data_IF_134824375226
#
_entry.id   IF_134824375226
#
_cell.length_a   1.000
_cell.length_b   1.000
_cell.length_c   1.000
_cell.angle_alpha   90.00
_cell.angle_beta   90.00
_cell.angle_gamma   90.00
#
_symmetry.space_group_name_H-M   'P 1'
#
loop_
_entity.id
_entity.type
_entity.pdbx_description
1 polymer ?
#
# COMPACT_ATOMS: atom_id res chain seq x y z
N UNK A 1 6.32 0.21 14.75
CA UNK A 1 7.07 1.40 14.29
C UNK A 1 6.50 2.10 13.13
N UNK A 2 6.86 1.63 11.94
CA UNK A 2 6.70 2.52 10.62
C UNK A 2 4.97 2.72 10.18
N UNK A 3 4.30 1.13 10.49
CA UNK A 3 3.14 0.76 10.05
C UNK A 3 1.79 2.18 11.05
N UNK A 4 2.31 2.50 12.53
CA UNK A 4 1.22 3.36 12.69
C UNK A 4 1.20 4.80 12.45
N UNK A 5 2.37 4.92 12.44
CA UNK A 5 2.63 6.81 11.11
C UNK A 5 1.91 6.67 9.98
N UNK A 6 1.89 5.68 9.35
CA UNK A 6 1.40 5.46 7.80
C UNK A 6 -0.12 5.53 8.20
N UNK A 7 -0.73 4.74 8.88
CA UNK A 7 -2.31 4.72 9.54
C UNK A 7 -2.83 6.49 9.92
N UNK A 8 -1.81 6.59 10.88
CA UNK A 8 -2.01 8.27 11.31
C UNK A 8 -1.99 9.20 10.37
N UNK A 9 -1.44 9.29 8.95
CA UNK A 9 -1.26 10.07 7.79
C UNK A 9 -2.20 9.40 7.50
N UNK A 10 -3.03 8.52 7.22
CA UNK A 10 -4.23 8.15 6.17
C UNK A 10 -5.55 8.42 6.62
N UNK A 11 -5.77 8.41 8.11
CA UNK A 11 -6.77 9.54 8.70
C UNK A 11 -6.90 10.82 9.09
N UNK A 12 -6.19 11.83 8.42
CA UNK A 12 -6.61 13.06 7.59
C UNK A 12 -8.06 13.48 6.48
N UNK A 13 -8.92 13.81 7.11
CA UNK A 13 -9.93 14.11 5.89
C UNK A 13 -9.82 14.78 4.84
N UNK A 14 -10.49 14.00 4.06
CA UNK A 14 -10.25 13.97 2.65
C UNK A 14 -9.19 13.30 1.63
N UNK A 15 -8.34 12.33 2.59
CA UNK A 15 -7.17 11.78 2.23
C UNK A 15 -7.56 10.33 1.60
N UNK A 16 -7.58 9.47 0.35
CA UNK A 16 -7.39 8.72 -0.26
C UNK A 16 -6.33 7.54 -0.04
N UNK A 17 -6.55 6.69 0.76
CA UNK A 17 -5.64 5.48 0.75
C UNK A 17 -6.22 4.26 -0.08
N UNK A 18 -4.99 3.68 -0.80
CA UNK A 18 -5.13 2.26 -1.33
C UNK A 18 -3.70 1.70 -0.56
N UNK A 19 -4.68 0.50 -0.49
CA UNK A 19 -3.89 -0.86 0.61
C UNK A 19 -3.45 -1.87 -0.57
N UNK A 20 -2.09 -2.35 -1.08
CA UNK A 20 -1.84 -3.38 -1.92
C UNK A 20 -1.58 -4.78 -0.83
N UNK A 21 -2.52 -5.65 -0.42
CA UNK A 21 -2.07 -6.93 0.35
C UNK A 21 -1.59 -7.68 -0.13
N UNK A 22 -0.24 -8.20 -0.39
CA UNK A 22 0.96 -8.73 -1.44
C UNK A 22 1.43 -9.62 -0.51
N UNK A 23 2.27 -10.83 -1.67
CA UNK A 23 3.50 -11.44 -1.16
C UNK A 23 4.20 -11.84 -1.70
N UNK A 24 5.45 -11.99 -1.29
CA UNK A 24 6.48 -12.25 -2.20
C UNK A 24 6.24 -13.64 -2.87
N UNK A 25 5.39 -14.81 -2.92
CA UNK A 25 4.73 -15.98 -3.54
C UNK A 25 3.87 -15.85 -4.27
N UNK A 26 3.03 -14.81 -4.22
CA UNK A 26 2.04 -14.82 -4.87
C UNK A 26 2.33 -13.61 -6.30
N UNK A 27 2.23 -14.80 -7.70
CA UNK A 27 2.79 -14.52 -8.77
C UNK A 27 2.00 -12.91 -9.59
N UNK A 28 0.36 -13.51 -9.44
CA UNK A 28 -0.39 -11.94 -9.70
C UNK A 28 -0.31 -10.81 -9.09
N UNK A 29 0.29 -10.80 -7.71
CA UNK A 29 0.20 -9.30 -6.95
C UNK A 29 2.03 -9.27 -7.59
N UNK A 30 2.47 -9.90 -8.12
CA UNK A 30 4.08 -9.02 -8.55
C UNK A 30 3.54 -8.43 -10.20
N UNK A 31 2.56 -9.38 -10.63
CA UNK A 31 2.19 -8.41 -12.02
C UNK A 31 1.76 -6.85 -12.31
N UNK A 32 0.93 -7.10 -10.60
CA UNK A 32 -0.48 -5.66 -10.45
C UNK A 32 1.03 -5.02 -10.08
N UNK A 33 1.78 -5.00 -9.51
CA UNK A 33 2.69 -3.98 -8.50
C UNK A 33 3.48 -2.78 -9.33
N UNK A 34 3.42 -3.10 -10.60
CA UNK A 34 4.26 -1.83 -11.77
C UNK A 34 3.46 -1.04 -11.92
N UNK A 35 1.81 -1.24 -12.24
CA UNK A 35 0.89 -0.49 -12.43
C UNK A 35 0.30 -0.27 -11.13
N UNK A 36 0.39 -0.22 -9.94
CA UNK A 36 0.29 0.49 -8.83
C UNK A 36 1.37 1.54 -8.60
N UNK A 37 2.19 1.11 -8.65
CA UNK A 37 3.91 2.08 -8.79
C UNK A 37 3.36 3.42 -9.26
N UNK A 38 2.81 3.05 -10.81
CA UNK A 38 2.67 4.17 -11.73
C UNK A 38 1.42 4.96 -11.42
N UNK A 39 0.34 4.17 -10.79
CA UNK A 39 -0.61 5.04 -10.17
C UNK A 39 -0.11 6.10 -8.83
N UNK A 40 0.64 5.71 -8.26
CA UNK A 40 1.27 5.91 -6.81
C UNK A 40 2.13 7.47 -7.48
N UNK A 41 3.00 7.44 -8.62
CA UNK A 41 3.50 8.49 -9.27
C UNK A 41 2.48 9.90 -9.93
N UNK A 42 1.19 9.00 -10.54
CA UNK A 42 0.41 9.71 -11.35
C UNK A 42 -0.39 10.83 -10.27
N UNK A 43 -0.77 10.06 -9.08
CA UNK A 43 -1.93 10.45 -8.04
C UNK A 43 -1.46 10.68 -6.70
N UNK A 44 -0.30 12.42 -6.69
CA UNK A 44 0.71 12.08 -5.12
C UNK A 44 -0.14 12.37 -3.82
N UNK A 45 -1.30 12.97 -4.34
CA UNK A 45 -1.99 12.96 -3.53
C UNK A 45 -2.96 12.22 -2.38
N UNK A 46 -2.64 10.93 -3.19
CA UNK A 46 -3.35 9.21 -3.03
C UNK A 46 -2.19 8.80 -2.00
N UNK A 47 -2.45 8.25 -0.69
CA UNK A 47 -1.64 7.46 -0.25
C UNK A 47 -1.40 6.29 -0.63
N UNK A 48 -0.61 5.52 -1.43
CA UNK A 48 -0.50 3.96 -2.01
C UNK A 48 0.53 3.22 -0.89
N UNK A 49 0.02 2.08 0.27
CA UNK A 49 0.59 1.58 1.22
C UNK A 49 0.84 -0.02 0.09
N UNK A 50 1.88 -0.62 0.85
CA UNK A 50 2.32 -1.89 0.64
C UNK A 50 2.38 -3.13 1.60
N UNK A 51 1.31 -3.77 2.01
CA UNK A 51 1.73 -5.11 2.87
C UNK A 51 2.27 -6.02 2.68
N UNK A 52 3.00 -6.85 3.08
CA UNK A 52 3.19 -8.23 2.96
C UNK A 52 2.96 -9.10 4.13
N UNK A 53 1.55 -9.55 3.85
CA UNK A 53 0.69 -10.69 4.19
C UNK A 53 1.92 -11.73 5.13
N UNK A 54 3.17 -11.94 4.34
CA UNK A 54 4.09 -13.13 5.38
C UNK A 54 4.32 -12.67 6.69
N UNK A 55 4.75 -10.81 6.50
CA UNK A 55 5.35 -10.03 7.62
C UNK A 55 4.19 -9.71 8.78
N UNK A 56 3.38 -10.55 8.56
CA UNK A 56 1.51 -9.97 9.28
C UNK A 56 2.11 -10.85 10.86
N UNK A 57 2.45 -10.96 11.66
CA UNK A 57 2.09 -11.34 12.87
C UNK A 57 1.11 -10.98 14.11
N UNK A 58 0.31 -12.17 13.79
CA UNK A 58 -0.72 -12.36 15.04
C UNK A 58 -0.13 -12.64 16.33
#
# INVERSE_FOLDING_TARGET
ESWTEHIQKSNEPGKLVVVDFTASWCGPCRFIAPFLAELARRFPIVLFLKVDVDELKT
#
